data_IF_877307634181
#
_entry.id   IF_877307634181
#
_cell.length_a   1.000
_cell.length_b   1.000
_cell.length_c   1.000
_cell.angle_alpha   90.00
_cell.angle_beta   90.00
_cell.angle_gamma   90.00
#
_symmetry.space_group_name_H-M   'P 1'
#
loop_
_entity.id
_entity.type
_entity.pdbx_description
1 polymer ?
#
# COMPACT_ATOMS: atom_id res chain seq x y z
N UNK A 1 -12.84 0.27 -18.17
CA UNK A 1 -13.05 -1.76 -18.17
C UNK A 1 -14.03 -1.90 -17.38
N UNK A 2 -15.42 -2.43 -17.04
CA UNK A 2 -15.96 -3.33 -16.87
C UNK A 2 -16.28 -4.85 -16.42
N UNK A 3 -16.57 -4.82 -15.29
CA UNK A 3 -16.05 -6.97 -15.12
C UNK A 3 -17.42 -6.94 -14.02
N UNK A 4 -17.93 -8.36 -14.50
CA UNK A 4 -18.88 -8.41 -13.55
C UNK A 4 -18.30 -9.70 -12.46
N UNK A 5 -17.11 -9.69 -12.61
CA UNK A 5 -16.67 -11.10 -12.11
C UNK A 5 -16.37 -10.11 -10.36
N UNK A 6 -16.61 -11.09 -9.13
CA UNK A 6 -15.93 -10.55 -7.95
C UNK A 6 -14.86 -10.76 -8.01
N UNK A 7 -13.66 -10.03 -6.72
CA UNK A 7 -12.51 -10.17 -6.33
C UNK A 7 -11.74 -11.35 -6.42
N UNK A 8 -12.74 -12.44 -5.77
CA UNK A 8 -12.57 -14.06 -5.91
C UNK A 8 -12.32 -14.68 -7.40
N UNK A 9 -13.28 -14.26 -8.01
CA UNK A 9 -13.27 -15.03 -9.62
C UNK A 9 -12.21 -14.39 -10.55
N UNK A 10 -12.24 -12.75 -10.50
CA UNK A 10 -10.91 -12.38 -11.07
C UNK A 10 -9.86 -12.84 -10.45
N UNK A 11 -9.07 -12.98 -9.00
CA UNK A 11 -7.85 -13.59 -8.49
C UNK A 11 -7.59 -15.03 -9.47
N UNK A 12 -8.75 -16.48 -9.06
CA UNK A 12 -8.67 -17.43 -9.75
C UNK A 12 -8.16 -17.65 -11.18
N UNK A 13 -9.09 -16.74 -11.94
CA UNK A 13 -8.88 -16.55 -13.29
C UNK A 13 -7.04 -15.89 -13.48
N UNK A 14 -6.74 -14.74 -12.95
CA UNK A 14 -5.38 -14.62 -12.81
C UNK A 14 -3.90 -15.62 -12.63
N UNK A 15 -4.43 -16.42 -11.76
CA UNK A 15 -3.54 -17.21 -10.99
C UNK A 15 -3.61 -18.22 -11.94
N UNK A 16 -4.34 -18.66 -12.99
CA UNK A 16 -3.56 -19.28 -14.90
C UNK A 16 -2.96 -18.44 -15.53
N UNK A 17 -2.90 -17.37 -15.69
CA UNK A 17 -1.46 -16.91 -16.24
C UNK A 17 -0.70 -16.07 -15.47
N UNK A 18 -0.65 -16.10 -13.79
CA UNK A 18 0.29 -15.40 -13.34
C UNK A 18 1.67 -15.23 -13.45
N UNK A 19 2.02 -16.72 -13.95
CA UNK A 19 3.49 -17.12 -14.25
C UNK A 19 3.98 -15.86 -15.58
N UNK A 20 3.22 -15.53 -16.50
CA UNK A 20 3.69 -14.76 -17.39
C UNK A 20 3.95 -13.22 -16.99
N UNK A 21 3.44 -13.19 -16.05
CA UNK A 21 3.84 -11.93 -15.60
C UNK A 21 5.18 -12.09 -14.36
N UNK A 22 5.97 -10.51 -14.62
CA UNK A 22 7.09 -10.10 -13.20
C UNK A 22 6.42 -10.63 -11.72
N UNK A 23 7.05 -10.57 -11.00
CA UNK A 23 6.64 -10.79 -9.34
C UNK A 23 6.31 -8.84 -8.76
N UNK A 24 4.83 -9.51 -8.11
CA UNK A 24 3.73 -8.60 -7.74
C UNK A 24 3.14 -9.02 -6.69
N UNK A 25 2.67 -7.28 -6.07
CA UNK A 25 1.68 -7.75 -5.03
C UNK A 25 0.20 -7.42 -5.65
N UNK A 26 -0.64 -7.68 -5.56
CA UNK A 26 -2.10 -7.13 -6.20
C UNK A 26 -3.39 -6.97 -4.77
N UNK A 27 -3.91 -5.82 -4.57
CA UNK A 27 -5.36 -6.08 -4.17
C UNK A 27 -6.40 -5.60 -5.18
N UNK A 28 -7.03 -6.32 -5.36
CA UNK A 28 -8.65 -6.69 -5.80
C UNK A 28 -9.86 -6.47 -5.19
N UNK A 29 -10.31 -5.40 -4.92
CA UNK A 29 -11.51 -4.79 -3.93
C UNK A 29 -12.57 -4.32 -5.08
N UNK A 30 -13.64 -5.27 -4.54
CA UNK A 30 -15.22 -4.70 -4.81
C UNK A 30 -15.99 -3.88 -3.97
N UNK A 31 -15.49 -2.61 -4.32
CA UNK A 31 -16.36 -1.49 -2.90
C UNK A 31 -17.88 -1.83 -2.67
N UNK A 32 -18.65 -1.95 -3.97
CA UNK A 32 -20.16 -2.66 -3.77
C UNK A 32 -20.74 -3.61 -2.59
N UNK A 33 -19.65 -4.91 -2.85
CA UNK A 33 -19.90 -6.28 -2.04
C UNK A 33 -19.23 -5.81 -0.54
N UNK A 34 -18.14 -5.00 -0.66
CA UNK A 34 -17.16 -4.84 0.47
C UNK A 34 -16.34 -5.92 0.72
N UNK A 35 -16.11 -6.58 -0.48
CA UNK A 35 -15.06 -7.66 -0.91
C UNK A 35 -13.88 -7.36 -0.90
N UNK A 36 -12.66 -7.91 -0.53
CA UNK A 36 -10.89 -7.68 -1.40
C UNK A 36 -10.72 -8.84 -1.19
N UNK A 37 -9.57 -9.20 -1.68
CA UNK A 37 -8.65 -10.18 -2.61
C UNK A 37 -7.54 -9.67 -2.70
N UNK A 38 -6.12 -10.21 -1.66
CA UNK A 38 -4.90 -10.16 -1.92
C UNK A 38 -4.35 -11.34 -2.81
N UNK A 39 -3.83 -10.94 -3.94
CA UNK A 39 -3.11 -12.03 -4.51
C UNK A 39 -1.66 -11.77 -5.05
N UNK A 40 -0.45 -12.72 -4.81
CA UNK A 40 0.87 -12.48 -5.08
C UNK A 40 1.28 -13.56 -5.36
N UNK A 41 2.59 -13.66 -6.45
CA UNK A 41 3.35 -14.51 -7.30
C UNK A 41 4.77 -14.49 -6.47
N UNK A 42 4.70 -14.10 -5.65
CA UNK A 42 5.97 -14.00 -5.04
C UNK A 42 5.62 -14.67 -3.58
N UNK A 43 7.07 -15.26 -2.92
CA UNK A 43 8.46 -15.30 -3.85
C UNK A 43 8.31 -15.89 -4.55
N UNK A 44 9.36 -16.01 -6.15
CA UNK A 44 9.63 -16.81 -7.16
C UNK A 44 9.63 -18.32 -7.13
N UNK A 45 8.63 -19.69 -6.93
CA UNK A 45 8.84 -20.68 -7.00
C UNK A 45 8.06 -21.55 -5.84
N UNK A 46 7.33 -20.56 -4.97
CA UNK A 46 6.43 -21.05 -4.08
C UNK A 46 5.11 -20.72 -4.88
N UNK A 47 3.89 -21.44 -4.74
CA UNK A 47 2.21 -21.31 -5.29
C UNK A 47 2.00 -19.27 -4.98
N UNK A 48 1.24 -19.51 -5.79
CA UNK A 48 0.47 -18.06 -5.69
C UNK A 48 -0.54 -18.37 -4.83
N UNK A 49 -0.44 -17.00 -3.77
CA UNK A 49 -0.96 -16.86 -2.85
C UNK A 49 -2.62 -16.22 -3.00
N UNK A 50 -3.32 -16.81 -2.93
CA UNK A 50 -4.87 -16.07 -2.88
C UNK A 50 -5.54 -15.96 -1.51
N UNK A 51 -5.68 -14.43 -0.80
CA UNK A 51 -5.87 -14.34 0.20
C UNK A 51 -7.13 -13.43 0.15
N UNK A 52 -8.49 -13.76 0.90
CA UNK A 52 -9.23 -12.53 1.27
C UNK A 52 -8.81 -11.91 2.24
N UNK A 53 -9.12 -10.92 2.01
CA UNK A 53 -8.72 -9.32 2.89
C UNK A 53 -9.64 -9.05 3.99
N UNK A 54 -9.83 -9.77 5.32
CA UNK A 54 -10.78 -9.15 5.82
C UNK A 54 -10.88 -7.66 6.66
N UNK A 55 -11.82 -6.80 6.86
CA UNK A 55 -11.99 -5.24 7.31
C UNK A 55 -11.25 -5.79 8.73
N UNK A 56 -10.53 -4.56 8.71
CA UNK A 56 -8.99 -3.95 9.63
C UNK A 56 -7.88 -3.16 8.77
N UNK A 57 -7.28 -3.05 9.76
CA UNK A 57 -5.47 -2.52 9.05
C UNK A 57 -4.86 -3.37 8.78
N UNK A 58 -4.32 -3.40 7.31
CA UNK A 58 -3.40 -4.30 6.76
C UNK A 58 -2.33 -3.40 6.16
N UNK A 59 -1.30 -3.85 5.87
CA UNK A 59 0.02 -3.30 6.03
C UNK A 59 0.89 -3.88 4.52
N UNK A 60 0.58 -3.59 2.87
CA UNK A 60 1.47 -4.14 1.97
C UNK A 60 3.06 -3.10 1.72
N UNK A 61 3.94 -4.45 1.62
CA UNK A 61 5.25 -3.93 1.19
C UNK A 61 5.32 -4.11 0.34
N UNK A 62 7.17 -4.50 -0.06
CA UNK A 62 7.67 -5.66 -1.41
C UNK A 62 7.53 -6.98 -0.76
N UNK A 63 7.02 -7.43 0.34
CA UNK A 63 6.90 -9.19 0.84
C UNK A 63 5.36 -9.38 0.95
N UNK A 64 4.68 -10.34 1.41
CA UNK A 64 3.24 -10.68 1.60
C UNK A 64 2.55 -9.35 2.33
N UNK A 65 1.54 -9.94 2.39
CA UNK A 65 0.59 -9.18 2.77
C UNK A 65 0.71 -9.18 4.43
N UNK A 66 0.74 -7.98 5.61
CA UNK A 66 0.81 -7.78 7.17
C UNK A 66 2.51 -8.85 7.30
N UNK A 67 3.55 -8.96 6.33
CA UNK A 67 4.82 -9.04 7.14
C UNK A 67 5.44 -8.54 7.85
N UNK A 68 5.91 -9.25 8.92
CA UNK A 68 5.85 -8.02 10.12
C UNK A 68 7.56 -7.40 9.56
N UNK A 69 7.83 -6.62 8.40
CA UNK A 69 8.71 -6.05 8.48
C UNK A 69 9.07 -4.41 9.43
N UNK A 70 9.93 -3.72 9.54
CA UNK A 70 10.17 -3.03 10.95
C UNK A 70 8.97 -1.53 10.53
N UNK A 71 9.30 -1.28 8.82
CA UNK A 71 8.39 -0.19 8.50
C UNK A 71 6.86 -0.58 8.30
N UNK A 72 6.69 -1.55 7.74
CA UNK A 72 5.39 -2.17 7.59
C UNK A 72 4.67 -2.44 9.32
N UNK A 73 5.09 -2.50 10.34
CA UNK A 73 4.85 -2.97 11.75
C UNK A 73 4.59 -1.73 12.51
N UNK A 74 5.62 -0.61 12.27
CA UNK A 74 5.14 1.05 12.33
C UNK A 74 4.82 1.89 11.79
N UNK A 75 4.63 1.44 10.63
CA UNK A 75 3.63 2.44 9.76
C UNK A 75 1.77 1.77 10.13
N UNK A 76 1.97 0.32 10.39
CA UNK A 76 0.48 0.19 10.80
C UNK A 76 0.09 0.56 12.60
N UNK A 77 1.27 0.69 13.30
CA UNK A 77 1.22 0.93 14.32
C UNK A 77 0.58 2.47 14.59
N UNK A 78 1.40 3.44 13.80
CA UNK A 78 1.17 4.61 13.75
C UNK A 78 -0.12 5.31 13.01
N UNK A 79 -0.11 4.37 12.15
CA UNK A 79 -1.92 4.46 11.18
C UNK A 79 -2.91 4.07 12.34
N UNK A 80 -3.18 3.16 13.38
CA UNK A 80 -3.84 2.97 14.18
C UNK A 80 -3.93 3.80 15.53
N UNK A 81 -2.41 4.45 15.44
CA UNK A 81 -2.83 5.29 16.96
C UNK A 81 -3.60 7.28 16.44
N UNK A 82 -2.96 7.35 15.11
CA UNK A 82 -3.93 8.38 14.39
C UNK A 82 -5.12 8.22 14.52
N UNK A 83 -5.67 6.66 13.68
CA UNK A 83 -7.52 6.53 14.00
C UNK A 83 -7.98 7.08 15.05
N UNK A 84 -6.93 6.49 16.45
CA UNK A 84 -7.28 6.02 17.39
C UNK A 84 -8.08 7.79 17.97
N UNK A 85 -7.37 8.73 17.73
CA UNK A 85 -7.55 10.37 18.11
C UNK A 85 -8.72 10.77 17.20
N UNK A 86 -9.07 10.30 16.35
CA UNK A 86 -10.43 11.09 15.28
C UNK A 86 -11.60 10.20 15.80
N UNK A 87 -11.74 8.90 16.25
CA UNK A 87 -12.40 8.08 16.83
C UNK A 87 -14.12 8.12 15.97
N UNK A 88 -15.36 8.50 15.86
CA UNK A 88 -16.04 8.40 15.30
C UNK A 88 -16.39 9.98 14.04
N UNK A 89 -14.96 10.89 14.47
CA UNK A 89 -15.26 12.24 13.77
C UNK A 89 -14.58 12.19 12.30
N UNK A 90 -14.52 13.09 11.57
CA UNK A 90 -14.01 12.88 10.16
C UNK A 90 -12.38 13.26 10.28
N UNK A 91 -11.84 11.81 9.74
CA UNK A 91 -10.36 12.13 9.73
C UNK A 91 -10.17 13.05 8.29
N UNK A 92 -8.79 13.41 9.07
CA UNK A 92 -8.36 14.38 8.04
C UNK A 92 -7.31 13.71 7.29
N UNK A 93 -7.70 13.20 6.17
CA UNK A 93 -7.13 12.30 4.96
C UNK A 93 -5.73 12.89 4.88
N UNK A 94 -5.56 13.99 4.63
CA UNK A 94 -4.57 14.63 3.77
C UNK A 94 -3.54 14.39 4.87
N UNK A 95 -3.62 15.49 6.25
CA UNK A 95 -2.48 15.73 7.19
C UNK A 95 -2.29 14.31 7.89
N UNK A 96 -3.19 13.30 7.72
CA UNK A 96 -3.34 12.19 8.46
C UNK A 96 -1.65 11.07 7.40
N UNK A 97 -1.80 11.59 6.54
CA UNK A 97 -1.06 10.88 5.68
C UNK A 97 0.18 11.00 5.18
N UNK A 98 0.09 12.56 5.04
CA UNK A 98 1.42 13.40 4.96
C UNK A 98 2.42 13.27 6.48
N UNK A 99 1.88 13.61 7.50
CA UNK A 99 2.66 13.01 8.40
C UNK A 99 2.94 11.21 8.47
N UNK A 100 2.10 10.43 8.28
CA UNK A 100 2.33 9.19 8.61
C UNK A 100 3.65 8.68 7.56
N UNK A 101 3.04 9.39 6.31
CA UNK A 101 4.45 8.93 5.33
C UNK A 101 5.20 9.38 4.91
N UNK A 102 5.71 10.45 6.04
CA UNK A 102 7.20 10.88 5.91
C UNK A 102 7.89 10.33 7.08
N UNK A 103 7.53 9.28 7.82
CA UNK A 103 8.30 8.45 9.00
C UNK A 103 9.83 8.00 8.16
N UNK A 104 10.76 8.68 8.34
CA UNK A 104 12.61 8.47 8.08
C UNK A 104 13.33 7.63 8.79
N UNK A 105 12.38 6.98 9.95
CA UNK A 105 12.83 6.05 10.85
C UNK A 105 13.44 4.63 10.86
N UNK A 106 14.61 4.60 10.56
CA UNK A 106 14.67 2.99 10.53
C UNK A 106 15.33 2.07 11.34
N UNK A 107 14.74 0.80 10.68
CA UNK A 107 15.37 -0.21 11.80
C UNK A 107 16.50 -0.47 12.33
N UNK A 108 16.06 -1.18 13.59
CA UNK A 108 17.88 -1.57 14.14
C UNK A 108 18.54 -2.22 12.65
N UNK A 109 19.99 -2.75 12.82
CA UNK A 109 20.22 -3.62 12.19
C UNK A 109 20.71 -4.91 12.21
N UNK A 110 19.90 -5.35 13.70
CA UNK A 110 19.69 -6.47 14.22
C UNK A 110 18.22 -7.22 13.81
N UNK A 111 17.68 -6.38 13.41
CA UNK A 111 16.04 -6.62 12.83
C UNK A 111 15.85 -6.84 11.81
N UNK A 112 16.87 -6.43 10.74
CA UNK A 112 17.00 -7.00 9.41
C UNK A 112 16.73 -8.10 8.64
N UNK A 113 16.29 -8.30 7.64
CA UNK A 113 15.34 -9.69 7.46
C UNK A 113 16.53 -10.53 6.77
N UNK A 114 18.30 -9.89 6.24
CA UNK A 114 19.38 -10.25 6.09
C UNK A 114 18.74 -10.89 4.51
N UNK A 115 18.18 -10.32 3.46
CA UNK A 115 17.63 -11.16 1.93
C UNK A 115 18.88 -10.42 1.26
N UNK A 116 18.94 -8.69 1.43
CA UNK A 116 19.99 -8.46 0.68
C UNK A 116 21.34 -7.63 1.80
N UNK A 117 22.18 -6.96 1.01
CA UNK A 117 23.45 -6.09 2.16
C UNK A 117 22.48 -5.72 2.68
N UNK A 118 23.68 -5.47 4.05
CA UNK A 118 22.66 -4.72 5.41
C UNK A 118 22.81 -3.37 5.41
N UNK A 119 23.55 -2.88 4.61
CA UNK A 119 23.72 -1.36 4.34
C UNK A 119 22.08 -0.61 3.45
N UNK A 120 21.84 -1.61 2.69
CA UNK A 120 20.78 -1.40 1.66
C UNK A 120 19.61 -1.77 2.23
N UNK A 121 19.47 -2.94 3.02
CA UNK A 121 18.32 -3.32 4.19
C UNK A 121 18.15 -2.21 5.01
N UNK A 122 19.17 -1.95 5.65
CA UNK A 122 19.02 -0.56 6.73
C UNK A 122 18.64 0.86 5.79
N UNK A 123 19.00 1.35 4.62
CA UNK A 123 18.59 2.29 4.04
C UNK A 123 17.27 2.17 3.42
N UNK A 124 16.57 1.15 2.89
CA UNK A 124 15.44 0.58 2.39
C UNK A 124 14.25 0.66 4.14
N UNK A 125 14.20 0.81 5.05
CA UNK A 125 14.33 0.03 6.39
C UNK A 125 13.07 0.98 6.78
N UNK A 126 13.00 2.42 6.39
CA UNK A 126 12.15 3.31 6.68
C UNK A 126 10.48 3.36 5.99
N UNK A 127 9.55 3.94 6.53
CA UNK A 127 8.25 4.42 5.59
C UNK A 127 8.67 5.16 4.63
N UNK A 128 9.43 6.53 4.81
CA UNK A 128 9.31 7.32 3.69
C UNK A 128 11.16 6.87 3.69
N UNK A 129 11.15 6.48 2.42
CA UNK A 129 12.96 5.72 2.02
C UNK A 129 13.68 7.12 0.86
N UNK A 130 14.88 7.78 1.67
CA UNK A 130 15.85 8.46 0.89
C UNK A 130 16.85 7.88 0.94
N UNK A 131 17.55 7.85 -0.22
CA UNK A 131 19.19 6.97 -0.24
C UNK A 131 19.71 7.62 -1.31
N UNK A 132 20.90 8.63 -1.17
CA UNK A 132 21.50 8.74 -2.01
C UNK A 132 22.59 7.01 -2.55
N UNK A 133 22.69 7.55 -4.04
CA UNK A 133 23.54 6.12 -4.84
C UNK A 133 24.27 6.74 -6.16
N UNK A 134 25.26 6.28 -6.63
CA UNK A 134 25.92 6.82 -7.47
C UNK A 134 25.15 7.39 -8.67
N UNK A 135 24.09 7.11 -8.63
CA UNK A 135 23.13 7.38 -10.00
C UNK A 135 21.99 8.37 -9.65
N UNK A 136 21.97 8.62 -8.66
CA UNK A 136 21.02 9.75 -8.12
C UNK A 136 20.56 9.36 -6.71
N UNK A 137 19.44 10.49 -6.26
CA UNK A 137 18.42 9.86 -5.40
C UNK A 137 17.71 8.58 -5.35
N UNK A 138 17.51 7.73 -4.73
CA UNK A 138 16.36 6.79 -4.52
C UNK A 138 15.63 6.82 -3.79
N UNK A 139 14.53 6.38 -3.82
CA UNK A 139 13.31 6.61 -2.61
C UNK A 139 11.88 7.09 -3.01
N UNK A 140 11.18 7.40 -1.84
CA UNK A 140 9.69 7.43 -1.91
C UNK A 140 9.48 9.26 -2.78
N UNK A 141 9.10 8.68 -3.61
CA UNK A 141 8.75 9.94 -4.95
C UNK A 141 6.78 10.12 -4.56
N UNK A 142 6.26 9.30 -4.32
CA UNK A 142 4.87 9.95 -4.33
C UNK A 142 4.42 9.27 -2.75
N UNK A 143 2.99 9.77 -2.81
CA UNK A 143 2.02 9.36 -1.14
C UNK A 143 0.56 9.48 -1.78
N UNK A 144 0.27 8.66 -2.23
CA UNK A 144 -0.93 8.52 -2.77
C UNK A 144 -2.23 8.44 -0.92
N UNK A 145 -3.35 8.61 -0.93
CA UNK A 145 -4.24 8.63 -0.02
C UNK A 145 -5.83 8.55 -1.12
N UNK A 146 -6.07 6.85 -0.71
CA UNK A 146 -8.27 6.94 -1.40
C UNK A 146 -9.00 6.79 -0.43
N UNK A 147 -10.10 7.37 -0.38
CA UNK A 147 -10.97 7.17 0.56
C UNK A 147 -12.27 6.96 -0.12
N UNK A 148 -13.17 6.03 0.08
CA UNK A 148 -14.21 5.89 -0.04
C UNK A 148 -15.35 5.55 1.13
N UNK A 149 -16.17 6.87 1.38
CA UNK A 149 -17.69 6.65 2.27
C UNK A 149 -19.06 5.69 1.76
N UNK A 150 -19.47 5.57 2.88
CA UNK A 150 -20.74 4.88 2.88
C UNK A 150 -21.64 5.70 1.67
N UNK A 151 -21.87 6.56 1.41
CA UNK A 151 -22.03 7.40 0.20
C UNK A 151 -21.49 7.03 -1.47
N UNK A 152 -20.22 6.36 -1.16
CA UNK A 152 -19.78 6.13 -2.22
C UNK A 152 -18.77 6.99 -3.21
N UNK A 153 -18.90 7.85 -1.94
CA UNK A 153 -17.64 8.98 -2.39
C UNK A 153 -16.49 9.07 -2.21
N UNK A 154 -15.63 9.03 -3.35
CA UNK A 154 -14.17 8.60 -3.14
C UNK A 154 -13.64 10.02 -3.45
N UNK A 155 -12.83 9.88 -2.20
CA UNK A 155 -11.72 11.33 -2.82
C UNK A 155 -10.11 10.77 -2.84
N UNK A 156 -9.35 11.40 -3.76
CA UNK A 156 -7.89 10.92 -3.93
C UNK A 156 -7.11 12.15 -3.74
N UNK A 157 -6.37 12.13 -2.94
CA UNK A 157 -5.01 12.89 -2.60
C UNK A 157 -3.44 11.97 -2.81
N UNK A 158 -3.07 13.23 -3.35
CA UNK A 158 -1.63 12.72 -3.65
C UNK A 158 -0.73 13.84 -3.84
N UNK A 159 0.84 13.23 -3.24
CA UNK A 159 1.69 14.03 -2.90
C UNK A 159 2.86 13.35 -3.93
N UNK A 160 3.64 14.44 -4.93
CA UNK A 160 4.33 13.43 -5.42
C UNK A 160 5.54 14.47 -6.03
N UNK A 161 6.52 13.59 -6.48
CA UNK A 161 7.82 14.87 -6.75
C UNK A 161 8.34 14.90 -8.38
N UNK A 162 8.09 15.70 -8.91
CA UNK A 162 7.77 16.45 -9.94
C UNK A 162 9.04 17.65 -10.60
N UNK A 163 10.01 17.31 -11.21
CA UNK A 163 11.01 18.16 -11.32
C UNK A 163 11.91 18.64 -10.11
N UNK A 164 12.01 17.58 -8.52
CA UNK A 164 12.53 17.53 -8.15
C UNK A 164 11.78 18.90 -7.11
N UNK A 165 10.58 18.93 -7.84
CA UNK A 165 9.72 19.98 -6.68
C UNK A 165 8.54 18.91 -6.25
N UNK A 166 8.17 18.79 -5.13
CA UNK A 166 6.98 18.50 -4.81
C UNK A 166 5.97 19.03 -4.97
N UNK A 167 4.80 18.39 -5.69
CA UNK A 167 3.47 18.65 -6.11
C UNK A 167 2.53 18.22 -5.32
N UNK A 168 1.22 18.87 -5.50
CA UNK A 168 -0.19 18.05 -5.06
C UNK A 168 -1.05 18.03 -5.63
N UNK A 169 -2.13 17.35 -5.48
CA UNK A 169 -3.07 16.92 -6.18
C UNK A 169 -4.50 16.48 -5.29
N UNK A 170 -5.80 16.66 -5.58
CA UNK A 170 -6.96 16.17 -4.80
C UNK A 170 -7.77 16.23 -5.63
N UNK A 171 -8.59 15.24 -5.47
CA UNK A 171 -9.23 14.87 -6.79
C UNK A 171 -10.74 14.21 -6.05
N UNK A 172 -12.10 14.43 -6.21
CA UNK A 172 -13.28 14.01 -5.36
C UNK A 172 -14.11 13.28 -6.64
N UNK A 173 -14.51 12.05 -6.62
CA UNK A 173 -15.30 11.39 -7.62
C UNK A 173 -16.49 10.93 -6.96
N UNK A 174 -17.59 9.92 -7.52
CA UNK A 174 -18.73 9.72 -7.40
C UNK A 174 -18.48 8.03 -7.82
N UNK A 175 -18.37 6.96 -6.91
CA UNK A 175 -18.30 5.66 -7.65
C UNK A 175 -20.42 5.57 -8.63
N UNK A 176 -20.37 5.41 -9.60
CA UNK A 176 -21.69 5.61 -10.13
C UNK A 176 -21.99 3.97 -9.90
N UNK A 177 -23.32 3.82 -9.06
CA UNK A 177 -24.08 2.69 -8.50
C UNK A 177 -24.57 2.04 -10.31
N UNK A 178 -23.64 1.29 -10.53
CA UNK A 178 -24.55 -0.02 -11.74
C UNK A 178 -25.69 -0.34 -11.32
N UNK A 179 -26.75 0.11 -11.89
CA UNK A 179 -28.30 -0.02 -11.84
C UNK A 179 -28.28 -1.33 -12.67
#
# INVERSE_FOLDING_TARGET
>A
MQSTKSPMEFAEELVTEAHQYNGFNLIVADVSSKSMVYVSNRPKGEPITIQEVSPGIHVLSNAKLDSPWHKAQRLGLNFREQLAKYGKGQIPVKEMVEKLMQDSVKADKSRLPGICSLDWEFDLSSVFVEVDTPLGLYGTRSTAALTIDEGGKLSFYEKYLEEDTWKEKSEKFYIQKLK
#
